data_IF_335788753948
#
_entry.id   IF_335788753948
#
_cell.length_a   1.000
_cell.length_b   1.000
_cell.length_c   1.000
_cell.angle_alpha   90.00
_cell.angle_beta   90.00
_cell.angle_gamma   90.00
#
_symmetry.space_group_name_H-M   'P 1'
#
loop_
_entity.id
_entity.type
_entity.pdbx_description
1 polymer ?
#
# COMPACT_ATOMS: atom_id res chain seq x y z
N UNK A 1 -21.50 -1.49 -2.37
CA UNK A 1 -20.04 -2.22 -1.82
C UNK A 1 -19.43 -2.58 -3.33
N UNK A 2 -18.07 -1.65 -3.39
CA UNK A 2 -17.36 -1.35 -4.44
C UNK A 2 -16.16 -2.24 -4.33
N UNK A 3 -15.82 -3.21 -5.52
CA UNK A 3 -15.51 -4.45 -5.92
C UNK A 3 -14.58 -4.33 -7.13
N UNK A 4 -13.24 -3.50 -7.36
CA UNK A 4 -12.54 -3.81 -8.63
C UNK A 4 -10.91 -3.72 -8.36
N UNK A 5 -10.22 -4.70 -9.57
CA UNK A 5 -8.95 -4.50 -9.27
C UNK A 5 -8.28 -3.90 -9.70
N UNK A 6 -7.36 -3.18 -8.59
CA UNK A 6 -6.49 -2.08 -8.76
C UNK A 6 -4.98 -2.44 -7.69
N UNK A 7 -4.37 -1.51 -7.91
CA UNK A 7 -3.51 -2.14 -7.05
C UNK A 7 -3.00 -2.36 -5.70
N UNK A 8 -3.81 -1.04 -5.54
CA UNK A 8 -4.23 -0.61 -3.70
C UNK A 8 -5.83 -0.59 -3.09
N UNK A 9 -6.01 -1.74 -1.97
CA UNK A 9 -7.90 -0.73 -1.90
C UNK A 9 -7.72 0.63 -1.31
N UNK A 10 -6.57 1.04 -1.17
CA UNK A 10 -6.49 2.69 -0.74
C UNK A 10 -6.92 3.15 -1.97
N UNK A 11 -6.38 3.14 -3.00
CA UNK A 11 -6.77 3.78 -4.43
C UNK A 11 -8.32 3.83 -4.65
N UNK A 12 -9.18 2.94 -4.18
CA UNK A 12 -10.56 3.17 -4.28
C UNK A 12 -10.92 4.03 -3.10
N UNK A 13 -10.59 3.68 -1.73
CA UNK A 13 -10.89 4.34 -0.91
C UNK A 13 -10.90 6.22 -1.36
N UNK A 14 -9.09 6.48 -1.52
CA UNK A 14 -9.04 7.50 -1.48
C UNK A 14 -10.29 8.34 -2.71
N UNK A 15 -10.24 7.68 -3.70
CA UNK A 15 -11.47 7.68 -4.71
C UNK A 15 -12.80 7.94 -4.57
N UNK A 16 -13.39 7.32 -3.66
CA UNK A 16 -14.44 7.41 -2.83
C UNK A 16 -14.53 8.43 -2.00
N UNK A 17 -13.80 8.80 -1.59
CA UNK A 17 -13.74 10.21 -0.53
C UNK A 17 -12.98 11.56 -1.22
N UNK A 18 -12.68 11.41 -1.97
CA UNK A 18 -12.54 12.33 -3.43
C UNK A 18 -14.00 12.94 -3.96
N UNK A 19 -14.70 12.02 -4.42
CA UNK A 19 -15.94 11.96 -4.93
C UNK A 19 -17.16 12.28 -4.18
N UNK A 20 -17.05 11.93 -3.05
CA UNK A 20 -18.45 12.00 -2.18
C UNK A 20 -17.73 13.12 -0.52
N UNK A 21 -16.80 13.61 -0.58
CA UNK A 21 -16.93 14.81 0.50
C UNK A 21 -14.80 14.35 0.41
N UNK A 22 -14.22 15.58 -1.02
CA UNK A 22 -12.83 15.98 -0.55
C UNK A 22 -12.14 16.42 0.53
N UNK A 23 -13.39 17.17 1.36
CA UNK A 23 -12.78 18.13 2.56
C UNK A 23 -12.65 16.96 3.82
N UNK A 24 -12.77 15.61 3.80
CA UNK A 24 -12.68 14.88 5.10
C UNK A 24 -11.15 14.55 4.92
N UNK A 25 -10.66 14.76 3.87
CA UNK A 25 -9.00 14.78 3.94
C UNK A 25 -8.53 15.44 4.68
N UNK A 26 -7.54 15.18 5.39
CA UNK A 26 -6.42 16.04 5.98
C UNK A 26 -5.19 15.66 5.67
N UNK A 27 -4.05 16.20 6.36
CA UNK A 27 -2.50 15.99 5.99
C UNK A 27 -2.19 14.55 6.60
N UNK A 28 -2.71 13.99 7.24
CA UNK A 28 -2.45 12.83 7.90
C UNK A 28 -2.97 11.80 7.37
N UNK A 29 -3.96 11.67 6.97
CA UNK A 29 -4.99 10.85 6.04
C UNK A 29 -4.45 10.27 4.69
N UNK A 30 -4.40 11.97 4.34
CA UNK A 30 -3.56 12.06 2.77
C UNK A 30 -2.35 11.57 2.85
N UNK A 31 -1.09 11.17 3.30
CA UNK A 31 -0.02 10.76 3.81
C UNK A 31 -0.13 9.61 3.94
N UNK A 32 -1.16 8.94 4.59
CA UNK A 32 -1.39 7.32 4.81
C UNK A 32 -2.28 6.75 3.27
N UNK A 33 -2.99 7.07 2.90
CA UNK A 33 -3.59 6.78 1.68
C UNK A 33 -2.37 6.79 0.72
N UNK A 34 -1.57 7.77 0.36
CA UNK A 34 -0.56 8.04 -0.40
C UNK A 34 0.96 6.80 -0.30
N UNK A 35 0.96 6.82 0.92
CA UNK A 35 1.80 5.89 0.97
C UNK A 35 2.13 4.90 0.96
N UNK A 36 0.47 3.73 1.21
CA UNK A 36 -0.33 2.44 1.12
C UNK A 36 -0.34 2.57 -0.47
N UNK A 37 -0.66 3.63 -0.89
CA UNK A 37 -0.90 2.99 -2.56
C UNK A 37 0.66 3.23 -3.11
N UNK A 38 1.23 3.94 -2.60
CA UNK A 38 2.91 3.93 -3.08
C UNK A 38 3.84 2.10 -3.06
N UNK A 39 3.71 1.91 -1.56
CA UNK A 39 3.78 0.33 -1.69
C UNK A 39 3.16 -0.73 -1.76
N UNK A 40 1.96 -0.67 -2.32
CA UNK A 40 1.45 -1.91 -2.43
C UNK A 40 1.64 -1.62 -4.54
N UNK A 41 1.93 -0.62 -4.99
CA UNK A 41 2.35 -0.51 -6.49
C UNK A 41 3.38 -0.77 -6.56
N UNK A 42 4.98 -0.39 -5.54
CA UNK A 42 6.16 -0.73 -6.10
C UNK A 42 6.15 0.64 -6.70
N UNK A 43 6.05 2.11 -6.43
CA UNK A 43 6.07 3.14 -6.49
C UNK A 43 5.22 3.14 -7.87
N UNK A 44 4.63 2.81 -8.79
CA UNK A 44 3.85 2.55 -9.40
C UNK A 44 4.57 1.99 -10.80
N UNK A 45 5.44 1.35 -10.38
CA UNK A 45 6.33 0.78 -11.28
C UNK A 45 5.74 -0.26 -12.58
N UNK A 46 6.37 0.07 -13.55
CA UNK A 46 5.35 -0.94 -14.61
C UNK A 46 5.70 -2.47 -14.54
N UNK A 47 7.59 -2.37 -14.48
CA UNK A 47 7.60 -3.85 -14.40
C UNK A 47 7.52 -5.03 -13.24
N UNK A 48 6.38 -4.30 -12.34
CA UNK A 48 5.76 -4.72 -10.88
C UNK A 48 4.57 -5.27 -11.89
N UNK A 49 4.05 -4.97 -12.78
CA UNK A 49 2.85 -5.22 -13.52
C UNK A 49 1.17 -5.45 -12.15
N UNK A 50 1.74 -4.04 -11.31
CA UNK A 50 0.61 -4.15 -9.50
C UNK A 50 -0.03 -2.71 -10.07
N UNK A 51 -0.05 -1.59 -11.28
CA UNK A 51 -0.83 -0.30 -11.41
C UNK A 51 -1.65 -0.45 -11.97
N UNK A 52 -2.90 0.57 -11.71
CA UNK A 52 -3.84 0.94 -12.74
C UNK A 52 -3.67 2.00 -12.93
N UNK A 53 -4.53 2.17 -13.86
CA UNK A 53 -4.58 3.77 -14.55
C UNK A 53 -5.31 4.88 -12.90
N UNK A 54 -6.01 4.21 -12.22
CA UNK A 54 -6.40 4.51 -11.13
C UNK A 54 -5.77 4.73 -9.85
N UNK A 55 -4.79 3.52 -9.71
CA UNK A 55 -3.75 4.32 -9.08
C UNK A 55 -3.33 5.54 -9.14
N UNK A 56 -2.60 5.74 -10.14
CA UNK A 56 -1.74 6.34 -10.77
C UNK A 56 -2.81 8.23 -10.52
N UNK A 57 -3.65 8.04 -11.09
CA UNK A 57 -4.59 9.21 -10.61
C UNK A 57 -4.89 9.71 -9.27
N UNK A 58 -5.45 8.40 -8.52
CA UNK A 58 -4.95 8.93 -6.63
C UNK A 58 -3.85 9.24 -6.43
N UNK A 59 -2.74 9.04 -7.21
CA UNK A 59 -1.54 9.31 -6.49
C UNK A 59 -1.19 10.70 -6.98
N UNK A 60 -1.56 11.24 -8.08
CA UNK A 60 -1.27 12.59 -8.99
C UNK A 60 -1.94 13.55 -8.11
N UNK A 61 -3.39 13.45 -7.39
CA UNK A 61 -4.61 13.75 -6.62
C UNK A 61 -3.91 14.27 -5.29
N UNK A 62 -3.81 13.01 -4.88
CA UNK A 62 -2.78 12.86 -2.99
C UNK A 62 -1.17 13.99 -3.77
N UNK A 63 -0.44 13.98 -4.45
CA UNK A 63 0.16 14.69 -4.12
C UNK A 63 0.42 16.09 -4.88
N UNK A 64 -0.55 16.29 -5.82
CA UNK A 64 -0.80 17.81 -5.68
C UNK A 64 -2.03 18.07 -4.31
N UNK A 65 -2.39 16.93 -3.30
CA UNK A 65 -3.10 17.94 -1.94
C UNK A 65 -2.12 17.91 -0.87
N UNK A 66 -0.96 17.14 -1.08
CA UNK A 66 0.01 17.24 -0.14
C UNK A 66 1.25 18.46 -0.85
N UNK A 67 1.22 19.14 -2.03
CA UNK A 67 2.09 19.95 -2.58
C UNK A 67 3.46 19.06 -2.55
N UNK A 68 3.20 17.63 -2.82
CA UNK A 68 4.76 16.48 -2.72
C UNK A 68 4.57 16.79 -4.22
N UNK A 69 6.08 16.81 -4.77
CA UNK A 69 6.72 17.06 -6.25
C UNK A 69 7.27 15.46 -6.62
N UNK A 70 6.62 14.98 -8.01
CA UNK A 70 6.98 13.57 -8.19
C UNK A 70 8.61 13.37 -7.91
N UNK A 71 9.21 14.17 -7.78
CA UNK A 71 10.88 14.19 -7.31
C UNK A 71 11.32 13.51 -6.29
N UNK A 72 9.78 13.65 -5.14
CA UNK A 72 10.14 12.93 -3.96
C UNK A 72 9.79 11.66 -3.96
N UNK A 73 8.98 11.72 -4.80
CA UNK A 73 8.08 9.95 -4.49
C UNK A 73 8.83 8.71 -4.27
N UNK A 74 9.90 8.80 -5.20
CA UNK A 74 11.30 7.22 -4.34
C UNK A 74 11.57 7.27 -3.45
N UNK A 75 11.87 8.86 -3.04
CA UNK A 75 12.44 8.87 -1.42
C UNK A 75 11.57 8.40 -0.80
N UNK A 76 10.63 8.87 -0.74
CA UNK A 76 9.40 8.64 0.15
C UNK A 76 9.15 6.90 0.39
N UNK A 77 9.02 6.26 -1.12
CA UNK A 77 8.64 4.60 -1.34
C UNK A 77 9.99 3.90 -0.59
N UNK A 78 11.05 4.51 -0.84
CA UNK A 78 12.73 4.14 -0.38
C UNK A 78 12.23 4.08 1.34
N UNK A 79 12.11 5.08 2.28
CA UNK A 79 11.74 5.31 3.41
C UNK A 79 10.50 4.05 3.99
N UNK A 80 9.41 3.99 3.50
CA UNK A 80 8.37 3.09 4.06
C UNK A 80 9.23 1.68 3.72
N UNK A 81 9.54 1.09 2.58
CA UNK A 81 9.75 -0.21 2.01
C UNK A 81 11.15 -0.42 2.42
N UNK A 82 11.80 0.39 3.26
CA UNK A 82 12.90 0.25 4.27
C UNK A 82 12.51 -0.16 5.66
N UNK A 83 11.73 0.96 6.19
CA UNK A 83 10.72 0.55 7.15
C UNK A 83 9.76 -1.00 7.33
N UNK A 84 9.56 -0.90 6.32
CA UNK A 84 8.33 -2.40 6.14
C UNK A 84 9.30 -3.91 6.17
N UNK A 85 10.70 -3.63 5.90
CA UNK A 85 11.40 -4.40 5.18
C UNK A 85 12.30 -4.41 7.22
N UNK A 86 12.31 -4.19 7.58
CA UNK A 86 13.03 -3.58 8.99
C UNK A 86 12.15 -4.70 9.73
N UNK A 87 12.88 -5.96 10.32
CA UNK A 87 12.17 -7.09 10.80
C UNK A 87 13.27 -7.36 11.84
N UNK A 88 14.47 -6.82 12.15
CA UNK A 88 15.48 -6.86 13.35
C UNK A 88 14.98 -7.11 14.57
N UNK A 89 14.00 -6.13 14.56
CA UNK A 89 13.46 -6.45 16.53
C UNK A 89 12.64 -7.70 16.39
N UNK A 90 12.24 -8.16 15.85
CA UNK A 90 11.05 -9.11 15.60
C UNK A 90 11.82 -10.62 16.00
N UNK A 91 11.42 -11.77 16.72
CA UNK A 91 11.76 -12.99 17.07
C UNK A 91 10.53 -13.83 15.78
N UNK A 92 11.62 -15.07 15.34
CA UNK A 92 10.91 -16.08 14.04
C UNK A 92 9.51 -16.38 14.58
N UNK A 93 8.83 -16.61 15.18
CA UNK A 93 7.37 -16.29 15.27
C UNK A 93 6.55 -14.90 14.91
N UNK A 94 7.45 -13.65 15.57
CA UNK A 94 6.97 -12.78 14.94
C UNK A 94 6.66 -12.62 13.91
N UNK A 95 7.84 -12.58 13.11
CA UNK A 95 8.44 -12.49 11.58
C UNK A 95 6.97 -13.47 10.46
N UNK A 96 6.74 -15.01 11.22
CA UNK A 96 5.57 -15.86 10.66
C UNK A 96 4.79 -15.53 10.71
N UNK A 97 4.39 -14.50 11.89
CA UNK A 97 2.76 -13.98 12.58
C UNK A 97 2.45 -12.72 11.54
N UNK A 98 3.26 -11.71 11.08
CA UNK A 98 3.17 -10.31 11.10
C UNK A 98 2.54 -10.15 9.73
N UNK A 99 2.74 -11.17 8.27
CA UNK A 99 1.91 -11.14 7.29
C UNK A 99 1.83 -12.59 6.87
N UNK A 100 1.06 -13.07 7.85
CA UNK A 100 0.03 -14.19 7.70
C UNK A 100 -0.83 -14.55 7.43
N UNK A 101 -1.62 -15.09 6.19
CA UNK A 101 -2.81 -15.22 5.61
C UNK A 101 -3.35 -17.23 6.30
N UNK A 102 -4.46 -17.21 6.51
CA UNK A 102 -4.69 -17.98 6.98
C UNK A 102 -6.24 -18.91 6.30
N UNK A 103 -6.08 -19.72 5.29
CA UNK A 103 -7.43 -19.83 4.59
C UNK A 103 -7.70 -21.67 5.10
N UNK A 104 -8.84 -22.15 5.26
CA UNK A 104 -9.57 -23.11 6.14
C UNK A 104 -10.73 -23.10 4.63
N UNK A 105 -10.32 -24.35 4.31
CA UNK A 105 -11.27 -25.37 3.38
C UNK A 105 -11.67 -26.67 3.60
N UNK A 106 -13.18 -27.26 3.64
CA UNK A 106 -13.12 -28.81 3.09
C UNK A 106 -12.09 -29.80 4.50
N UNK A 107 -12.13 -29.16 5.57
CA UNK A 107 -11.01 -29.50 6.97
C UNK A 107 -9.88 -29.43 6.48
N UNK A 108 -9.57 -28.84 5.74
CA UNK A 108 -7.72 -28.28 5.48
C UNK A 108 -7.70 -27.04 5.97
N UNK A 109 -6.73 -26.91 6.35
CA UNK A 109 -6.26 -25.88 7.03
C UNK A 109 -4.70 -25.31 6.13
N UNK A 110 -4.90 -23.93 5.60
CA UNK A 110 -3.37 -23.40 4.75
C UNK A 110 -3.24 -22.45 5.49
N UNK A 111 -2.01 -22.43 6.03
CA UNK A 111 -1.34 -21.02 6.61
C UNK A 111 0.07 -20.63 5.50
N UNK A 112 -0.29 -19.43 5.08
CA UNK A 112 1.05 -18.65 4.04
C UNK A 112 1.45 -17.58 4.72
N UNK A 113 3.06 -17.61 5.08
CA UNK A 113 3.42 -16.34 5.62
C UNK A 113 3.95 -15.57 4.89
N UNK A 114 4.09 -14.67 4.02
CA UNK A 114 4.90 -13.60 3.80
C UNK A 114 5.74 -12.54 4.58
N UNK A 115 7.21 -13.30 4.26
CA UNK A 115 8.09 -12.50 5.09
C UNK A 115 9.71 -11.67 3.84
N UNK A 116 9.94 -10.91 4.76
CA UNK A 116 11.01 -9.56 3.37
C UNK A 116 12.22 -10.97 3.06
N UNK A 117 12.67 -10.63 2.85
CA UNK A 117 14.16 -11.12 1.91
C UNK A 117 14.77 -11.18 2.57
N UNK A 118 15.12 -12.21 3.76
CA UNK A 118 16.46 -11.97 4.07
C UNK A 118 17.85 -12.12 3.31
N UNK A 119 18.67 -11.13 3.24
CA UNK A 119 19.58 -10.92 2.99
C UNK A 119 20.50 -10.95 3.89
#
# INVERSE_FOLDING_TARGET
>A
MIVEPVGSCSTLVTNEIVKKNSEALDEDLSNLLYGTILVDTVNLSESANRTTTKDVEMIEFLEKFLNIGKAKRAAVFEELITAKSDVSSLNSEQIFRKDLKVVEANNICVAVSSVPQLV
#
